data_IF_765781816788
#
_entry.id   IF_765781816788
#
_cell.length_a   1.000
_cell.length_b   1.000
_cell.length_c   1.000
_cell.angle_alpha   90.00
_cell.angle_beta   90.00
_cell.angle_gamma   90.00
#
_symmetry.space_group_name_H-M   'P 1'
#
loop_
_entity.id
_entity.type
_entity.pdbx_description
1 polymer ?
#
# COMPACT_ATOMS: atom_id res chain seq x y z
N UNK A 1 -4.00 -16.76 11.73
CA UNK A 1 -3.43 -16.61 12.97
C UNK A 1 -1.74 -17.30 12.58
N UNK A 2 -1.30 -15.96 12.12
CA UNK A 2 0.07 -16.95 11.45
C UNK A 2 0.89 -16.20 12.61
N UNK A 3 1.17 -17.46 13.41
CA UNK A 3 2.25 -18.36 13.94
C UNK A 3 3.99 -16.91 14.33
N UNK A 4 3.70 -16.55 15.31
CA UNK A 4 4.94 -16.02 16.06
C UNK A 4 4.96 -17.34 17.29
N UNK A 5 5.56 -18.36 16.61
CA UNK A 5 6.10 -19.28 17.94
C UNK A 5 7.17 -19.11 18.88
N UNK A 6 6.79 -19.09 20.04
CA UNK A 6 7.29 -19.13 20.67
C UNK A 6 8.66 -19.81 20.95
N UNK A 7 9.87 -19.21 20.50
CA UNK A 7 11.95 -20.20 20.51
C UNK A 7 12.09 -18.89 21.05
N UNK A 8 12.72 -19.29 22.31
CA UNK A 8 13.67 -19.10 22.93
C UNK A 8 14.95 -18.54 22.19
N UNK A 9 15.92 -18.42 23.03
CA UNK A 9 17.53 -18.14 22.93
C UNK A 9 18.33 -17.11 22.47
N UNK A 10 18.89 -16.06 23.41
CA UNK A 10 19.44 -14.97 23.22
C UNK A 10 20.64 -14.78 22.43
N UNK A 11 20.66 -14.85 21.21
CA UNK A 11 22.26 -14.79 20.09
C UNK A 11 20.84 -14.29 18.48
N UNK A 12 19.86 -13.80 18.49
CA UNK A 12 19.65 -13.82 17.29
C UNK A 12 18.42 -12.62 17.00
N UNK A 13 19.24 -11.37 16.91
CA UNK A 13 18.35 -10.42 16.80
C UNK A 13 18.94 -9.35 15.58
N UNK A 14 20.51 -9.85 14.88
CA UNK A 14 20.84 -9.30 13.49
C UNK A 14 19.61 -9.13 12.88
N UNK A 15 18.33 -10.24 12.70
CA UNK A 15 17.45 -10.38 11.20
C UNK A 15 16.39 -8.98 11.83
N UNK A 16 16.65 -7.99 10.59
CA UNK A 16 15.60 -7.06 9.77
C UNK A 16 14.54 -6.79 10.49
N UNK A 17 15.07 -5.18 10.85
CA UNK A 17 14.37 -4.68 11.24
C UNK A 17 13.62 -3.25 9.77
N UNK A 18 13.51 -4.19 8.77
CA UNK A 18 13.49 -3.76 7.18
C UNK A 18 12.22 -3.72 6.67
N UNK A 19 10.90 -3.40 7.40
CA UNK A 19 9.30 -3.67 7.00
C UNK A 19 9.29 -2.37 6.41
N UNK A 20 9.04 -2.49 5.29
CA UNK A 20 8.81 -1.33 4.24
C UNK A 20 8.20 -1.84 3.19
N UNK A 21 7.57 -3.13 3.43
CA UNK A 21 6.83 -3.96 2.89
C UNK A 21 5.30 -4.28 3.29
N UNK A 22 5.37 -3.78 4.71
CA UNK A 22 4.11 -4.77 4.95
C UNK A 22 3.04 -3.44 5.16
N UNK A 23 3.07 -2.38 5.22
CA UNK A 23 2.20 -1.42 4.85
C UNK A 23 1.30 -1.23 4.07
N UNK A 24 1.33 -2.51 2.97
CA UNK A 24 0.39 -2.51 1.46
C UNK A 24 -0.39 -3.79 1.94
N UNK A 25 0.38 -4.56 2.21
CA UNK A 25 -0.89 -5.81 2.23
C UNK A 25 -1.96 -5.75 3.30
N UNK A 26 -1.66 -4.48 4.57
CA UNK A 26 -3.26 -4.21 5.34
C UNK A 26 -4.02 -3.51 4.33
N UNK A 27 -3.72 -2.76 3.66
CA UNK A 27 -4.73 -1.60 3.10
C UNK A 27 -6.06 -2.66 2.33
N UNK A 28 -6.14 -3.70 2.37
CA UNK A 28 -6.97 -4.45 1.78
C UNK A 28 -7.75 -5.43 3.10
N UNK A 29 -7.32 -5.20 3.93
CA UNK A 29 -7.82 -5.85 5.48
C UNK A 29 -8.80 -5.37 5.73
N UNK A 30 -9.95 -6.31 5.57
CA UNK A 30 -11.79 -5.76 5.89
C UNK A 30 -12.22 -4.98 4.64
N UNK A 31 -11.46 -4.88 3.31
CA UNK A 31 -11.73 -3.93 2.07
C UNK A 31 -12.40 -4.80 0.97
N UNK A 32 -12.74 -6.08 1.52
CA UNK A 32 -13.46 -7.51 0.72
C UNK A 32 -14.49 -7.70 0.88
N UNK A 33 -15.20 -6.15 0.57
CA UNK A 33 -17.03 -6.22 0.82
C UNK A 33 -17.12 -5.29 -0.53
N UNK A 34 -18.71 -5.16 -0.68
CA UNK A 34 -19.19 -5.34 -1.98
C UNK A 34 -19.04 -3.51 -1.96
N UNK A 35 -18.61 -2.70 -0.97
CA UNK A 35 -18.27 -1.23 -0.59
C UNK A 35 -17.16 -0.65 -0.91
N UNK A 36 -16.40 -1.62 -1.15
CA UNK A 36 -15.15 -1.38 -1.78
C UNK A 36 -14.49 -1.40 -3.27
N UNK A 37 -15.03 -2.50 -3.61
CA UNK A 37 -14.73 -3.16 -5.36
C UNK A 37 -14.50 -2.31 -6.17
N UNK A 38 -13.67 -2.09 -6.93
CA UNK A 38 -13.46 -1.47 -7.70
C UNK A 38 -12.64 -0.22 -7.76
N UNK A 39 -12.68 0.69 -6.22
CA UNK A 39 -11.83 1.89 -6.25
C UNK A 39 -10.57 1.40 -5.41
N UNK A 40 -9.37 2.04 -6.20
CA UNK A 40 -8.44 1.90 -5.85
C UNK A 40 -7.81 3.46 -4.87
N UNK A 41 -7.28 2.44 -4.00
CA UNK A 41 -6.20 3.23 -2.23
C UNK A 41 -5.52 4.14 -3.06
N UNK A 42 -5.07 5.23 -2.22
CA UNK A 42 -3.44 5.41 -2.57
C UNK A 42 -2.69 5.28 -1.61
N UNK A 43 -1.50 4.44 -2.43
CA UNK A 43 0.00 4.23 -1.80
C UNK A 43 0.42 5.17 -0.52
N UNK A 44 0.74 4.21 0.75
CA UNK A 44 0.71 5.31 1.56
C UNK A 44 2.17 5.69 1.85
N UNK A 45 2.68 5.38 1.24
CA UNK A 45 4.46 5.95 1.27
C UNK A 45 4.84 6.86 -0.37
N UNK A 46 4.17 6.22 -1.10
CA UNK A 46 4.76 6.42 -2.47
C UNK A 46 3.37 7.33 -3.61
N UNK A 47 3.23 8.50 -3.76
CA UNK A 47 2.51 9.08 -4.26
C UNK A 47 2.22 9.09 -5.78
N UNK A 48 3.49 7.96 -6.88
CA UNK A 48 2.88 7.29 -7.66
C UNK A 48 2.93 6.19 -7.95
N UNK A 49 2.13 5.71 -6.78
CA UNK A 49 1.28 4.57 -6.66
C UNK A 49 0.09 4.37 -6.04
N UNK A 50 -0.71 3.59 -6.45
CA UNK A 50 -2.14 3.25 -5.75
C UNK A 50 -2.30 1.56 -5.71
N UNK A 51 -2.97 1.18 -4.77
CA UNK A 51 -3.79 0.13 -4.74
C UNK A 51 -4.69 -0.28 -4.75
N UNK A 52 -5.00 -1.28 -5.50
CA UNK A 52 -6.27 -2.16 -5.61
C UNK A 52 -6.64 -3.18 -5.32
N UNK A 53 -7.74 -3.75 -4.72
CA UNK A 53 -8.25 -4.70 -3.41
C UNK A 53 -8.97 -5.73 -4.89
N UNK A 54 -8.11 -7.09 -5.02
CA UNK A 54 -8.81 -7.90 -5.40
C UNK A 54 -10.16 -8.52 -4.66
N UNK A 55 -10.75 -9.23 -4.94
CA UNK A 55 -11.97 -9.94 -4.50
C UNK A 55 -11.28 -11.23 -3.42
N UNK A 56 -9.86 -11.46 -3.71
CA UNK A 56 -9.77 -12.42 -2.70
C UNK A 56 -9.07 -12.00 -1.54
N UNK A 57 -9.49 -10.20 -1.50
CA UNK A 57 -8.80 -9.53 -0.07
C UNK A 57 -7.14 -9.25 -0.44
N UNK A 58 -6.54 -9.33 -1.70
CA UNK A 58 -4.87 -9.01 -1.64
C UNK A 58 -5.14 -7.51 -2.18
N UNK A 59 -3.49 -7.27 -2.05
CA UNK A 59 -3.56 -6.00 -2.45
C UNK A 59 -2.87 -5.99 -3.41
N UNK A 60 -2.43 -5.79 -4.63
CA UNK A 60 -2.28 -5.60 -6.01
C UNK A 60 -1.53 -3.59 -6.35
N UNK A 61 -0.53 -3.49 -6.49
CA UNK A 61 0.22 -2.39 -6.63
C UNK A 61 0.30 -2.00 -7.71
N UNK A 62 -0.63 -0.83 -8.21
CA UNK A 62 -0.08 -0.19 -9.46
C UNK A 62 0.34 0.98 -9.55
N UNK A 63 1.13 1.27 -10.41
CA UNK A 63 1.84 2.38 -10.58
C UNK A 63 1.64 3.43 -11.70
N UNK A 64 1.79 4.63 -11.38
CA UNK A 64 1.22 5.97 -12.67
C UNK A 64 2.36 6.10 -13.34
N UNK A 65 1.97 6.68 -14.70
CA UNK A 65 3.34 7.39 -15.47
C UNK A 65 4.02 8.41 -14.83
N UNK A 66 5.34 8.34 -15.58
CA UNK A 66 6.32 9.18 -14.73
C UNK A 66 5.70 10.61 -15.23
N UNK A 67 5.89 11.51 -13.98
CA UNK A 67 5.30 12.98 -13.67
C UNK A 67 3.79 12.79 -13.50
N UNK A 68 3.10 12.20 -13.48
CA UNK A 68 1.58 11.76 -12.53
C UNK A 68 1.67 11.20 -11.59
N UNK A 69 0.63 11.36 -11.00
CA UNK A 69 0.01 10.68 -9.30
C UNK A 69 -1.21 10.14 -8.61
N UNK A 70 -1.43 9.35 -7.71
CA UNK A 70 -2.45 8.80 -8.17
C UNK A 70 -3.49 9.80 -7.25
N UNK A 71 -4.77 10.25 -8.16
CA UNK A 71 -5.91 11.49 -7.28
C UNK A 71 -6.58 10.20 -6.97
N UNK A 72 -7.33 10.41 -5.19
CA UNK A 72 -8.17 9.56 -4.85
C UNK A 72 -9.63 10.02 -5.19
N UNK A 73 -9.58 11.26 -5.75
CA UNK A 73 -11.16 11.98 -5.65
C UNK A 73 -11.59 11.67 -7.50
N UNK A 74 -10.52 11.71 -8.08
CA UNK A 74 -11.16 11.19 -9.71
C UNK A 74 -10.48 9.95 -9.85
N UNK A 75 -10.04 8.88 -8.71
CA UNK A 75 -9.45 7.58 -9.13
C UNK A 75 -8.30 7.30 -10.26
N UNK A 76 -7.45 8.50 -10.49
CA UNK A 76 -6.95 8.48 -12.14
C UNK A 76 -5.60 8.76 -11.79
N UNK A 77 -4.43 8.52 -12.49
CA UNK A 77 -3.37 9.70 -12.29
C UNK A 77 -3.31 11.09 -13.21
N UNK A 78 -3.01 12.14 -12.59
CA UNK A 78 -2.63 13.10 -13.06
C UNK A 78 -1.62 13.78 -12.69
N UNK A 79 -1.19 14.98 -13.01
CA UNK A 79 -0.15 15.52 -12.64
C UNK A 79 -0.33 16.83 -11.14
N UNK A 80 -1.73 16.80 -11.50
CA UNK A 80 -2.65 18.10 -10.32
C UNK A 80 -2.52 17.31 -9.16
N UNK A 81 -2.26 15.79 -9.10
CA UNK A 81 -2.79 15.31 -7.76
C UNK A 81 -1.11 15.64 -7.22
N UNK A 82 -0.14 15.86 -7.92
CA UNK A 82 1.26 16.22 -7.20
C UNK A 82 0.75 17.42 -5.76
N UNK A 83 -0.02 18.36 -5.93
CA UNK A 83 -0.10 19.07 -4.89
C UNK A 83 -0.96 18.60 -3.50
N UNK A 84 -1.57 17.28 -3.92
CA UNK A 84 -1.97 16.78 -2.86
C UNK A 84 -1.49 15.49 -2.38
N UNK A 85 0.26 15.76 -2.68
CA UNK A 85 0.95 14.10 -2.09
C UNK A 85 1.18 14.23 -0.94
N UNK A 86 1.12 15.35 -0.13
CA UNK A 86 1.90 15.19 1.15
C UNK A 86 3.10 14.59 1.41
N UNK A 87 3.19 14.00 1.93
CA UNK A 87 4.72 13.61 2.61
C UNK A 87 5.09 12.67 2.05
N UNK A 88 4.10 11.82 0.80
CA UNK A 88 4.59 10.98 0.35
C UNK A 88 5.52 11.26 -1.13
N UNK A 89 6.60 10.16 -1.24
CA UNK A 89 7.88 10.09 -2.35
C UNK A 89 6.78 10.50 -3.36
N UNK A 90 7.35 11.37 -4.12
CA UNK A 90 7.57 10.91 -5.80
C UNK A 90 8.37 10.46 -6.30
N UNK A 91 8.12 8.79 -6.86
CA UNK A 91 8.85 8.17 -7.19
C UNK A 91 9.74 8.83 -8.59
#
# INVERSE_FOLDING_TARGET
>A
MKFVSSFTTALVALVTFGSTALAVDKICEGHTGKDTLGKPFAHPTMCGYFVTCGSDGKAYLGTCPAGTYYDIKLTTCTGEAKSSCGDRKTS
#
